data_IF_174892524239
#
_entry.id   IF_174892524239
#
_cell.length_a   1.000
_cell.length_b   1.000
_cell.length_c   1.000
_cell.angle_alpha   90.00
_cell.angle_beta   90.00
_cell.angle_gamma   90.00
#
_symmetry.space_group_name_H-M   'P 1'
#
loop_
_entity.id
_entity.type
_entity.pdbx_description
1 polymer ?
#
# COMPACT_ATOMS: atom_id res chain seq x y z
N UNK A 1 8.13 17.07 -10.90
CA UNK A 1 9.47 17.10 -11.60
C UNK A 1 9.19 15.69 -12.63
N UNK A 2 9.89 15.49 -13.43
CA UNK A 2 9.65 14.18 -14.57
C UNK A 2 11.38 14.06 -14.30
N UNK A 3 11.89 13.10 -14.22
CA UNK A 3 13.40 12.79 -14.70
C UNK A 3 13.01 11.93 -15.84
N UNK A 4 13.99 12.33 -17.01
CA UNK A 4 14.08 11.21 -17.84
C UNK A 4 15.22 9.75 -17.61
N UNK A 5 14.78 8.55 -17.55
CA UNK A 5 15.89 7.91 -16.98
C UNK A 5 16.93 7.46 -18.46
N UNK A 6 15.89 7.23 -19.48
CA UNK A 6 16.52 6.56 -20.75
C UNK A 6 15.69 7.35 -22.02
N UNK A 7 16.29 7.18 -23.05
CA UNK A 7 15.93 8.19 -23.96
C UNK A 7 16.35 6.85 -25.62
N UNK A 8 15.35 6.00 -26.13
CA UNK A 8 16.06 4.97 -26.92
C UNK A 8 15.30 5.87 -28.83
N UNK A 9 15.65 5.31 -29.59
CA UNK A 9 15.29 5.81 -30.64
C UNK A 9 14.25 4.46 -31.40
N UNK A 10 13.10 4.41 -31.72
CA UNK A 10 11.88 3.55 -31.96
C UNK A 10 12.34 3.11 -33.14
N UNK A 11 11.71 2.04 -33.43
CA UNK A 11 12.41 0.72 -34.67
C UNK A 11 12.49 2.04 -36.05
N UNK A 12 12.38 3.04 -36.54
CA UNK A 12 11.75 3.74 -37.45
C UNK A 12 13.22 4.88 -37.29
N UNK A 13 13.80 4.94 -36.10
CA UNK A 13 14.94 5.71 -36.06
C UNK A 13 14.43 7.11 -36.32
N UNK A 14 13.38 7.75 -36.21
CA UNK A 14 12.49 8.87 -36.00
C UNK A 14 12.08 9.93 -35.09
N UNK A 15 11.20 8.67 -33.96
CA UNK A 15 10.56 8.25 -32.49
C UNK A 15 11.32 8.43 -31.66
N UNK A 16 11.61 9.30 -30.65
CA UNK A 16 12.39 8.92 -29.32
C UNK A 16 11.39 8.35 -28.34
N UNK A 17 11.60 7.33 -27.47
CA UNK A 17 10.88 6.76 -26.75
C UNK A 17 11.89 7.30 -25.51
N UNK A 18 11.07 8.29 -24.52
CA UNK A 18 11.75 8.39 -23.56
C UNK A 18 10.89 7.81 -22.12
N UNK A 19 11.78 7.17 -21.27
CA UNK A 19 11.37 6.48 -20.24
C UNK A 19 11.80 7.33 -19.17
N UNK A 20 10.36 8.20 -18.61
CA UNK A 20 10.14 9.12 -17.79
C UNK A 20 9.96 8.57 -15.83
N UNK A 21 10.80 8.68 -15.38
CA UNK A 21 10.05 8.83 -14.02
C UNK A 21 9.64 9.90 -13.47
N UNK A 22 8.50 10.27 -12.55
CA UNK A 22 8.46 11.16 -11.45
C UNK A 22 9.15 11.08 -10.33
N UNK A 23 10.38 11.91 -9.72
CA UNK A 23 10.99 11.48 -8.50
C UNK A 23 9.96 11.68 -7.61
N UNK A 24 10.00 11.01 -6.61
CA UNK A 24 8.58 10.38 -5.39
C UNK A 24 9.16 11.86 -4.27
N UNK A 25 8.34 12.70 -4.55
CA UNK A 25 8.75 13.91 -3.42
C UNK A 25 7.33 13.80 -2.13
N UNK A 26 8.18 13.06 -0.98
CA UNK A 26 7.38 12.31 -0.01
C UNK A 26 6.58 13.51 0.74
N UNK A 27 7.24 14.57 0.84
CA UNK A 27 7.24 16.09 1.03
C UNK A 27 5.93 17.27 0.64
N UNK A 28 5.67 17.04 -0.64
CA UNK A 28 4.61 17.29 -1.38
C UNK A 28 3.79 16.87 -0.94
N UNK A 29 3.89 15.43 -1.39
CA UNK A 29 2.97 14.34 -1.51
C UNK A 29 2.14 14.42 0.43
N UNK A 30 3.04 14.61 1.35
CA UNK A 30 2.39 15.25 2.71
C UNK A 30 1.53 16.47 2.32
N UNK A 31 2.79 17.02 2.36
CA UNK A 31 1.60 18.53 2.67
C UNK A 31 0.23 18.64 1.50
N UNK A 32 -0.36 17.94 0.26
CA UNK A 32 -1.37 17.43 -0.41
C UNK A 32 -1.71 16.80 0.25
N UNK A 33 -2.00 15.49 1.05
CA UNK A 33 -2.35 14.97 2.12
C UNK A 33 -3.03 15.71 3.10
N UNK A 34 -2.40 16.79 3.73
CA UNK A 34 -2.36 17.80 5.02
C UNK A 34 -3.58 18.34 4.42
N UNK A 35 -3.56 19.05 2.83
CA UNK A 35 -4.36 19.83 2.66
C UNK A 35 -5.42 19.70 2.12
N UNK A 36 -5.52 18.19 1.66
CA UNK A 36 -6.96 17.52 1.31
C UNK A 36 -7.54 17.08 2.47
N UNK A 37 -7.28 16.88 3.61
CA UNK A 37 -7.51 16.53 4.73
C UNK A 37 -8.51 17.48 5.44
N UNK A 38 -7.51 19.07 5.37
CA UNK A 38 -7.89 20.09 6.40
C UNK A 38 -9.11 20.57 5.76
N UNK A 39 -9.12 20.70 4.28
CA UNK A 39 -9.91 21.56 3.20
C UNK A 39 -11.42 20.52 2.87
N UNK A 40 -11.07 19.28 3.59
CA UNK A 40 -12.07 17.83 2.92
C UNK A 40 -13.37 18.54 2.88
N UNK A 41 -13.99 19.69 3.31
CA UNK A 41 -15.32 20.17 3.00
C UNK A 41 -15.44 20.55 1.55
N UNK A 42 -14.08 21.40 1.08
CA UNK A 42 -13.99 22.10 0.30
C UNK A 42 -13.50 21.00 -1.74
N UNK A 43 -12.36 20.37 -1.09
CA UNK A 43 -12.20 19.47 -1.68
C UNK A 43 -12.30 17.97 -1.58
N UNK A 44 -12.98 17.81 -2.66
CA UNK A 44 -13.57 16.24 -2.51
C UNK A 44 -12.69 15.62 -3.73
N UNK A 45 -11.97 14.72 -3.27
CA UNK A 45 -11.14 13.92 -3.75
C UNK A 45 -11.20 12.96 -4.38
N UNK A 46 -12.70 12.31 -4.56
CA UNK A 46 -13.51 11.81 -5.11
C UNK A 46 -13.73 12.03 -7.05
N UNK A 47 -14.26 13.31 -6.53
CA UNK A 47 -14.48 14.32 -8.08
C UNK A 47 -13.30 14.66 -8.43
N UNK A 48 -12.26 14.90 -7.63
CA UNK A 48 -11.33 15.29 -8.38
C UNK A 48 -10.26 14.36 -9.07
N UNK A 49 -10.04 13.22 -9.00
CA UNK A 49 -10.10 11.94 -8.94
C UNK A 49 -10.73 11.70 -10.67
N UNK A 50 -12.29 11.92 -10.70
CA UNK A 50 -13.31 12.01 -11.78
C UNK A 50 -12.62 12.93 -12.71
N UNK A 51 -12.65 13.94 -12.34
CA UNK A 51 -12.05 14.82 -13.07
C UNK A 51 -10.29 14.46 -13.95
N UNK A 52 -9.45 14.22 -12.97
CA UNK A 52 -8.18 14.06 -13.89
C UNK A 52 -8.38 12.90 -14.42
N UNK A 53 -9.07 11.54 -14.11
CA UNK A 53 -9.51 10.54 -15.31
C UNK A 53 -10.07 10.51 -16.43
N UNK A 54 -11.23 11.43 -16.65
CA UNK A 54 -12.02 11.79 -17.89
C UNK A 54 -12.00 12.94 -18.04
N UNK A 55 -11.10 14.09 -17.33
CA UNK A 55 -11.16 15.58 -17.99
C UNK A 55 -9.39 15.74 -18.98
N UNK A 56 -8.72 14.69 -18.58
CA UNK A 56 -7.39 14.52 -19.38
C UNK A 56 -7.01 13.57 -19.74
N UNK A 57 -7.08 13.80 -21.27
CA UNK A 57 -7.05 12.89 -22.80
C UNK A 57 -5.80 12.05 -22.57
N UNK A 58 -5.45 10.65 -22.27
CA UNK A 58 -4.46 9.73 -22.02
C UNK A 58 -3.88 9.48 -20.98
N UNK A 59 -5.16 9.69 -19.97
CA UNK A 59 -4.62 9.36 -18.26
C UNK A 59 -5.64 8.20 -18.54
N UNK A 60 -4.85 6.69 -18.48
CA UNK A 60 -5.16 5.48 -17.74
C UNK A 60 -5.70 5.13 -16.43
N UNK A 61 -7.01 4.75 -16.57
CA UNK A 61 -7.65 4.64 -15.08
C UNK A 61 -7.48 3.19 -14.38
N UNK A 62 -6.35 2.48 -15.26
CA UNK A 62 -6.20 0.72 -14.70
C UNK A 62 -7.45 0.15 -15.66
N UNK A 63 -7.03 -1.27 -15.46
CA UNK A 63 -8.05 -2.20 -16.07
C UNK A 63 -8.75 -2.98 -14.87
N UNK A 64 -8.95 -2.62 -13.39
CA UNK A 64 -9.73 -2.79 -12.58
C UNK A 64 -9.63 -1.94 -11.30
N UNK A 65 -10.04 -0.37 -11.85
CA UNK A 65 -10.20 0.71 -10.85
C UNK A 65 -9.19 0.51 -9.69
N UNK A 66 -7.78 0.51 -10.23
CA UNK A 66 -6.40 0.28 -9.15
C UNK A 66 -6.18 1.70 -8.50
N UNK A 67 -6.76 3.34 -9.46
CA UNK A 67 -6.81 4.32 -8.91
C UNK A 67 -7.76 4.78 -7.68
N UNK A 68 -8.99 4.20 -7.80
CA UNK A 68 -9.83 4.34 -6.88
C UNK A 68 -9.98 3.01 -5.93
N UNK A 69 -8.98 2.48 -5.56
CA UNK A 69 -8.32 1.90 -4.67
C UNK A 69 -7.30 2.77 -4.10
N UNK A 70 -6.25 2.60 -4.73
CA UNK A 70 -5.09 3.21 -3.85
C UNK A 70 -5.65 5.03 -3.87
N UNK A 71 -6.65 5.71 -4.31
CA UNK A 71 -7.66 6.62 -3.37
C UNK A 71 -7.92 6.24 -2.11
N UNK A 72 -8.83 5.65 -2.15
CA UNK A 72 -9.50 4.85 -0.58
C UNK A 72 -8.50 4.73 0.69
N UNK A 73 -7.50 3.82 -0.05
CA UNK A 73 -5.52 4.03 0.89
C UNK A 73 -5.32 5.04 1.41
N UNK A 74 -5.44 5.99 0.30
CA UNK A 74 -4.77 7.39 0.69
C UNK A 74 -6.08 7.98 2.00
N UNK A 75 -6.76 8.04 1.40
CA UNK A 75 -7.81 8.39 2.40
C UNK A 75 -8.31 8.48 3.55
N UNK A 76 -8.12 7.02 4.03
CA UNK A 76 -8.36 6.10 5.20
C UNK A 76 -7.09 6.77 5.69
N UNK A 77 -5.62 6.04 5.47
CA UNK A 77 -4.56 7.22 5.88
C UNK A 77 -4.26 7.87 6.63
N UNK A 78 -5.35 9.61 5.48
CA UNK A 78 -4.80 10.55 5.77
C UNK A 78 -6.42 10.67 6.93
N UNK A 79 -7.24 10.30 7.00
CA UNK A 79 -8.21 10.27 8.38
C UNK A 79 -7.17 9.81 9.94
N UNK A 80 -6.88 8.61 9.58
CA UNK A 80 -5.97 8.03 10.53
C UNK A 80 -4.68 8.82 10.97
N UNK A 81 -4.15 9.30 10.22
CA UNK A 81 -3.47 10.41 10.70
C UNK A 81 -3.59 11.97 11.01
N UNK A 82 -4.27 12.75 10.53
CA UNK A 82 -4.93 13.90 10.61
C UNK A 82 -6.15 13.88 11.36
N UNK A 83 -7.25 12.40 11.66
CA UNK A 83 -8.22 12.59 12.08
C UNK A 83 -8.25 12.89 14.06
N UNK A 84 -7.28 12.53 14.68
CA UNK A 84 -7.43 12.85 16.05
C UNK A 84 -6.02 14.05 16.21
N UNK A 85 -6.49 15.11 16.47
CA UNK A 85 -6.15 16.40 16.96
C UNK A 85 -4.39 16.40 17.45
N UNK A 86 -3.41 15.46 17.09
CA UNK A 86 -2.49 15.54 17.79
C UNK A 86 -1.83 16.26 16.81
N UNK A 87 -1.93 17.62 16.55
CA UNK A 87 -0.36 18.01 15.91
C UNK A 87 0.89 17.69 16.93
N UNK A 88 1.28 17.01 16.21
CA UNK A 88 3.15 16.36 16.77
C UNK A 88 3.75 17.35 16.19
N UNK A 89 4.74 17.83 16.65
CA UNK A 89 5.85 18.88 16.28
C UNK A 89 6.97 17.62 14.44
N UNK A 90 7.05 18.14 14.07
CA UNK A 90 8.42 17.87 13.15
C UNK A 90 8.90 16.20 12.68
N UNK A 91 7.92 15.47 13.37
CA UNK A 91 8.84 14.13 13.41
C UNK A 91 7.37 13.28 12.58
N UNK A 92 8.52 12.28 11.71
CA UNK A 92 7.55 11.53 10.89
C UNK A 92 6.07 11.00 11.12
N UNK A 93 5.09 11.27 10.56
CA UNK A 93 4.19 10.37 11.13
C UNK A 93 3.23 9.59 10.60
N UNK A 94 3.93 8.36 11.66
CA UNK A 94 3.35 7.24 11.15
C UNK A 94 1.56 7.03 11.89
N UNK A 95 1.35 5.70 10.71
CA UNK A 95 0.45 5.54 10.75
C UNK A 95 -0.29 4.29 11.69
N UNK A 96 -0.69 4.69 12.80
CA UNK A 96 -0.97 3.14 13.89
C UNK A 96 -1.65 2.46 13.19
N UNK A 97 -1.51 0.95 12.60
CA UNK A 97 -2.22 0.32 11.85
C UNK A 97 -3.84 -0.37 12.74
N UNK A 98 -3.74 -0.76 13.92
CA UNK A 98 -4.70 -0.95 14.65
C UNK A 98 -6.31 -0.72 14.44
N UNK A 99 -6.28 0.70 14.83
CA UNK A 99 -7.60 1.45 14.77
C UNK A 99 -8.24 2.01 14.16
N UNK A 100 -7.33 3.14 13.51
CA UNK A 100 -7.53 4.02 12.64
C UNK A 100 -7.97 4.13 11.19
N UNK A 101 -6.59 3.03 10.80
CA UNK A 101 -6.53 2.63 9.39
C UNK A 101 -7.53 1.94 9.18
N UNK A 102 -8.15 1.06 9.82
CA UNK A 102 -8.84 -0.03 8.99
C UNK A 102 -10.01 0.63 9.25
N UNK A 103 -10.48 0.79 10.91
CA UNK A 103 -11.44 1.51 10.97
C UNK A 103 -12.07 2.74 9.63
N UNK A 104 -11.05 3.29 9.39
CA UNK A 104 -11.26 4.74 7.96
C UNK A 104 -11.48 4.16 6.95
N UNK A 105 -10.81 2.70 6.74
CA UNK A 105 -11.16 2.32 5.29
C UNK A 105 -11.99 1.29 5.32
N UNK A 106 -12.67 0.45 6.21
CA UNK A 106 -13.97 -0.46 6.04
C UNK A 106 -15.00 -0.06 6.47
N UNK A 107 -14.99 1.54 7.64
CA UNK A 107 -16.18 2.39 7.93
C UNK A 107 -16.84 1.26 9.09
N UNK A 108 -15.88 0.48 9.91
CA UNK A 108 -16.56 -0.43 10.52
C UNK A 108 -15.10 -0.55 11.90
N UNK A 109 -15.47 -0.96 12.68
CA UNK A 109 -14.25 -1.54 14.11
C UNK A 109 -14.54 -3.19 13.53
N UNK A 110 -12.71 -3.15 13.25
CA UNK A 110 -12.56 -4.66 13.18
C UNK A 110 -11.60 -5.62 13.88
N UNK A 111 -11.33 -4.88 15.16
CA UNK A 111 -10.87 -4.57 16.51
C UNK A 111 -10.68 -5.89 17.06
N UNK A 112 -11.84 -6.34 17.18
CA UNK A 112 -12.31 -7.82 17.83
C UNK A 112 -12.51 -9.27 16.84
N UNK A 113 -11.95 -8.32 15.27
CA UNK A 113 -12.37 -9.88 14.78
C UNK A 113 -10.98 -10.62 14.28
N UNK A 114 -11.44 -11.74 14.25
CA UNK A 114 -10.24 -12.83 14.17
C UNK A 114 -9.70 -12.75 12.52
N UNK A 115 -8.13 -12.83 12.96
CA UNK A 115 -7.93 -13.44 11.39
C UNK A 115 -8.11 -14.71 10.89
N UNK A 116 -8.50 -14.77 9.48
CA UNK A 116 -8.89 -15.95 9.22
C UNK A 116 -7.68 -17.31 8.98
N UNK A 117 -6.05 -16.86 8.75
CA UNK A 117 -5.30 -17.45 9.23
C UNK A 117 -4.44 -16.73 10.33
N UNK A 118 -3.73 -17.62 10.87
CA UNK A 118 -2.73 -16.66 12.53
C UNK A 118 -1.26 -18.04 12.27
N UNK A 119 -0.85 -17.50 12.81
CA UNK A 119 0.80 -18.48 13.32
C UNK A 119 0.22 -18.97 14.83
N UNK A 120 0.45 -20.43 14.69
CA UNK A 120 0.29 -20.84 15.94
C UNK A 120 0.09 -20.10 17.52
N UNK A 121 0.82 -19.17 17.77
CA UNK A 121 0.93 -18.63 18.54
C UNK A 121 0.33 -17.39 19.33
N UNK A 122 -0.66 -17.19 17.41
CA UNK A 122 -1.45 -15.90 17.88
C UNK A 122 -2.72 -16.31 17.48
N UNK A 123 -3.42 -17.93 17.12
CA UNK A 123 -4.40 -18.98 17.20
C UNK A 123 -5.20 -18.40 18.11
N UNK A 124 -6.41 -17.35 17.70
CA UNK A 124 -7.56 -17.17 18.37
C UNK A 124 -7.42 -15.80 19.21
N UNK A 125 -6.32 -15.24 18.70
CA UNK A 125 -5.90 -13.78 19.10
C UNK A 125 -6.37 -13.01 18.29
N UNK A 126 -7.41 -11.93 18.66
CA UNK A 126 -8.18 -10.97 18.04
C UNK A 126 -7.16 -9.95 17.35
N UNK A 127 -7.77 -9.10 15.99
CA UNK A 127 -6.79 -8.18 15.43
C UNK A 127 -6.24 -7.40 16.44
N UNK A 128 -6.91 -6.33 17.35
CA UNK A 128 -6.18 -5.38 18.28
C UNK A 128 -4.91 -5.85 18.68
N UNK A 129 -4.76 -7.23 19.05
CA UNK A 129 -3.69 -7.58 20.07
C UNK A 129 -2.97 -8.21 19.46
N UNK A 130 -2.92 -8.77 17.64
CA UNK A 130 -1.55 -9.35 17.10
C UNK A 130 -1.14 -7.75 16.53
N UNK A 131 -1.77 -6.65 16.52
CA UNK A 131 -1.50 -5.70 15.81
C UNK A 131 -1.17 -4.53 16.83
N UNK A 132 -1.22 -4.54 17.43
CA UNK A 132 -1.06 -3.73 18.49
C UNK A 132 -0.17 -2.46 18.50
N UNK A 133 0.95 -3.11 18.11
CA UNK A 133 1.99 -2.32 17.93
C UNK A 133 2.83 -2.03 16.45
N UNK A 134 1.74 -2.66 15.45
CA UNK A 134 2.35 -2.07 13.81
C UNK A 134 1.49 -0.79 13.59
N UNK A 135 2.86 -0.25 12.85
CA UNK A 135 3.40 1.65 12.21
C UNK A 135 2.99 0.95 10.95
N UNK A 136 2.39 2.01 9.88
CA UNK A 136 2.58 2.14 8.62
C UNK A 136 2.75 3.40 8.09
N UNK A 137 3.71 3.67 7.05
CA UNK A 137 4.46 5.36 6.57
C UNK A 137 3.98 4.54 5.34
N UNK A 138 2.79 5.32 4.55
CA UNK A 138 3.08 5.98 3.53
C UNK A 138 2.14 7.32 3.32
N UNK A 139 2.22 8.21 1.98
CA UNK A 139 1.27 9.52 1.92
C UNK A 139 1.28 9.31 0.08
N UNK A 140 1.60 8.36 -0.46
CA UNK A 140 1.77 8.46 -2.43
C UNK A 140 2.17 6.79 -2.56
N UNK A 141 1.71 6.71 -3.80
CA UNK A 141 1.78 5.20 -4.62
C UNK A 141 2.90 5.34 -5.35
N UNK A 142 4.03 4.82 -5.56
CA UNK A 142 5.08 4.29 -6.73
C UNK A 142 4.74 3.10 -7.37
N UNK A 143 5.27 2.95 -8.91
CA UNK A 143 4.86 2.03 -9.57
C UNK A 143 6.08 1.84 -9.68
N UNK A 144 6.25 0.40 -9.36
CA UNK A 144 7.59 -0.77 -10.13
C UNK A 144 7.46 -1.31 -11.39
N UNK A 145 8.31 -1.33 -11.56
CA UNK A 145 8.39 -1.57 -13.14
C UNK A 145 9.68 -3.04 -13.14
N UNK A 146 9.88 -3.58 -11.87
CA UNK A 146 10.84 -4.81 -11.52
C UNK A 146 10.33 -5.46 -10.64
N UNK A 147 10.17 -6.39 -11.13
CA UNK A 147 9.64 -7.67 -9.93
C UNK A 147 10.36 -7.66 -8.88
N UNK A 148 11.68 -7.82 -8.75
CA UNK A 148 12.51 -7.82 -7.81
C UNK A 148 12.41 -6.72 -7.01
N UNK A 149 12.17 -5.48 -7.41
CA UNK A 149 11.62 -4.45 -6.22
C UNK A 149 10.63 -4.52 -5.39
N UNK A 150 9.81 -5.32 -5.17
CA UNK A 150 8.43 -5.70 -4.07
C UNK A 150 9.30 -6.92 -3.40
N UNK A 151 10.52 -7.61 -3.30
CA UNK A 151 10.99 -8.38 -2.24
C UNK A 151 11.50 -7.56 -1.41
N UNK A 152 11.28 -8.16 -0.03
CA UNK A 152 11.12 -7.47 1.23
C UNK A 152 12.43 -6.87 1.61
N UNK A 153 14.10 -7.01 0.95
CA UNK A 153 14.88 -6.52 1.23
C UNK A 153 15.46 -5.11 0.39
N UNK A 154 13.99 -4.40 -0.34
CA UNK A 154 14.07 -3.29 -1.11
C UNK A 154 12.86 -2.50 -0.28
N UNK A 155 11.78 -3.79 -0.38
CA UNK A 155 10.38 -2.50 0.58
C UNK A 155 10.47 -1.81 1.91
N UNK A 156 11.44 -2.11 2.37
CA UNK A 156 11.51 -0.77 3.68
C UNK A 156 12.27 0.31 3.42
N UNK A 157 13.13 0.42 2.14
CA UNK A 157 13.23 1.55 1.15
C UNK A 157 11.87 2.58 0.90
N UNK A 158 10.99 1.52 0.55
CA UNK A 158 9.86 2.50 0.45
C UNK A 158 8.94 2.63 1.58
N UNK A 159 9.01 2.47 2.43
CA UNK A 159 8.61 2.25 3.84
C UNK A 159 9.29 3.69 4.15
N UNK A 160 10.35 3.95 3.87
CA UNK A 160 11.28 4.86 4.83
C UNK A 160 11.18 6.30 3.72
N UNK A 161 10.57 6.27 2.61
CA UNK A 161 10.16 7.47 1.57
C UNK A 161 8.77 7.43 1.79
N UNK A 162 8.48 6.50 2.77
CA UNK A 162 6.44 6.86 2.70
C UNK A 162 5.97 6.38 1.24
N UNK A 163 6.18 5.76 0.52
CA UNK A 163 5.55 5.23 -0.34
C UNK A 163 5.59 3.61 -0.02
N UNK A 164 4.01 3.60 -0.54
CA UNK A 164 3.61 2.00 -1.11
C UNK A 164 3.87 1.49 -2.43
N UNK A 165 3.40 0.33 -2.43
CA UNK A 165 3.74 0.21 -4.08
C UNK A 165 2.76 -0.21 -5.13
N UNK A 166 2.68 -0.02 -5.69
CA UNK A 166 1.57 -0.25 -7.29
C UNK A 166 1.68 -1.36 -8.29
N UNK A 167 1.74 -2.78 -8.25
CA UNK A 167 2.03 -3.53 -9.22
C UNK A 167 1.14 -3.01 -10.32
N UNK A 168 1.85 -2.77 -11.43
CA UNK A 168 1.29 -2.37 -12.51
C UNK A 168 1.04 -4.03 -13.33
N UNK A 169 -0.11 -4.06 -13.92
CA UNK A 169 0.03 -5.22 -14.65
C UNK A 169 -0.34 -6.42 -14.16
N UNK A 170 -1.25 -6.04 -12.91
CA UNK A 170 -1.27 -7.56 -12.00
C UNK A 170 -0.17 -8.24 -11.47
N UNK A 171 1.04 -8.03 -11.47
CA UNK A 171 2.38 -8.94 -11.68
C UNK A 171 2.32 -9.56 -10.03
N UNK A 172 1.88 -10.84 -9.86
CA UNK A 172 1.90 -12.04 -8.90
C UNK A 172 0.70 -11.82 -8.45
N UNK A 173 -0.43 -12.12 -8.86
CA UNK A 173 -1.82 -11.91 -8.76
C UNK A 173 -2.45 -10.82 -7.84
N UNK A 174 -1.14 -9.99 -7.15
CA UNK A 174 -1.47 -8.44 -6.87
C UNK A 174 -1.07 -7.37 -7.22
N UNK A 175 -2.17 -6.24 -6.84
CA UNK A 175 -2.48 -5.20 -7.18
C UNK A 175 -1.15 -3.95 -6.35
N UNK A 176 -1.03 -4.16 -5.37
CA UNK A 176 -0.45 -3.40 -4.68
C UNK A 176 0.03 -3.86 -2.95
N UNK A 177 1.32 -3.18 -2.39
CA UNK A 177 1.78 -3.93 -1.23
C UNK A 177 2.26 -2.46 -0.78
N UNK A 178 1.08 -2.51 0.56
CA UNK A 178 1.69 -1.99 1.93
C UNK A 178 2.43 -2.64 2.67
N UNK A 179 3.40 -1.47 3.16
CA UNK A 179 4.44 -2.31 4.43
C UNK A 179 3.91 -1.46 5.62
N UNK A 180 4.26 -2.02 6.56
CA UNK A 180 4.24 -2.00 8.26
C UNK A 180 5.40 -2.37 8.42
N UNK A 181 5.85 -1.93 9.86
CA UNK A 181 6.35 -2.16 10.96
C UNK A 181 5.99 -2.48 12.14
N UNK A 182 6.19 -3.72 12.67
CA UNK A 182 6.08 -4.48 13.37
C UNK A 182 6.55 -4.05 15.23
N UNK A 183 6.17 -4.46 15.94
CA UNK A 183 6.59 -3.92 17.23
C UNK A 183 8.08 -2.91 17.18
N UNK A 184 8.24 -2.12 16.44
CA UNK A 184 9.19 -1.03 16.50
C UNK A 184 8.40 0.20 15.70
N UNK A 185 9.48 1.37 16.18
CA UNK A 185 9.71 2.76 15.22
C UNK A 185 10.61 2.66 14.12
N UNK A 186 11.52 1.80 14.48
CA UNK A 186 12.87 1.73 13.28
C UNK A 186 12.58 0.68 12.45
N UNK A 187 12.41 1.65 10.91
CA UNK A 187 12.41 0.35 9.93
C UNK A 187 13.62 -0.55 9.61
N UNK A 188 13.43 -2.20 9.54
CA UNK A 188 14.64 -2.75 9.67
C UNK A 188 14.02 -3.92 8.90
N UNK A 189 15.18 -4.48 8.19
CA UNK A 189 14.54 -5.57 7.17
C UNK A 189 13.58 -6.67 7.88
N UNK A 190 14.24 -6.58 8.88
CA UNK A 190 13.45 -8.03 9.89
C UNK A 190 12.05 -7.81 10.57
N UNK A 191 12.21 -6.65 10.74
CA UNK A 191 10.42 -5.85 11.48
C UNK A 191 9.63 -5.61 10.06
N UNK A 192 9.19 -5.92 8.87
CA UNK A 192 8.58 -5.25 8.05
C UNK A 192 7.85 -6.55 7.50
N UNK A 193 6.32 -6.18 7.61
CA UNK A 193 4.91 -6.56 7.17
C UNK A 193 4.86 -6.45 6.34
N UNK A 194 3.88 -6.81 5.42
CA UNK A 194 3.47 -6.37 3.84
C UNK A 194 1.45 -7.00 4.51
N UNK A 195 1.38 -6.01 3.78
CA UNK A 195 -0.58 -5.76 3.58
C UNK A 195 -0.22 -5.88 1.89
N UNK A 196 -1.02 -7.00 1.05
CA UNK A 196 -1.56 -7.61 -0.18
C UNK A 196 -2.99 -7.32 -0.56
N UNK A 197 -2.74 -6.38 -1.53
CA UNK A 197 -4.55 -6.34 -1.70
C UNK A 197 -4.40 -6.17 -3.62
N UNK A 198 -5.53 -6.77 -4.17
CA UNK A 198 -6.20 -7.19 -5.53
C UNK A 198 -6.81 -5.87 -5.56
N UNK A 199 -7.96 -5.30 -6.62
CA UNK A 199 -9.06 -4.59 -6.99
C UNK A 199 -9.27 -5.79 -7.94
N UNK A 200 -10.71 -5.32 -8.05
CA UNK A 200 -11.67 -5.71 -9.01
C UNK A 200 -12.65 -4.88 -8.90
N UNK A 201 -13.25 -4.97 -10.98
CA UNK A 201 -14.09 -4.38 -10.93
C UNK A 201 -15.17 -5.13 -11.70
N UNK A 202 -14.92 -6.28 -11.84
CA UNK A 202 -15.62 -7.77 -12.50
C UNK A 202 -17.01 -7.95 -11.73
N UNK A 203 -18.14 -7.24 -12.08
CA UNK A 203 -19.34 -7.57 -11.27
C UNK A 203 -20.11 -9.30 -11.02
N UNK A 204 -19.06 -10.08 -11.33
CA UNK A 204 -18.80 -11.39 -11.10
C UNK A 204 -18.54 -11.65 -9.51
N UNK A 205 -17.46 -11.05 -9.29
CA UNK A 205 -16.53 -10.88 -7.66
C UNK A 205 -17.44 -9.63 -7.17
N UNK A 206 -18.62 -10.10 -6.44
CA UNK A 206 -19.34 -9.56 -5.48
C UNK A 206 -18.55 -9.45 -3.87
N UNK A 207 -19.60 -9.21 -2.90
CA UNK A 207 -19.19 -9.33 -1.79
C UNK A 207 -18.52 -10.30 -0.96
N UNK A 208 -18.56 -11.35 -1.80
CA UNK A 208 -17.71 -12.73 -1.12
C UNK A 208 -16.75 -13.02 -1.73
N UNK A 209 -15.39 -12.99 -0.69
CA UNK A 209 -13.80 -12.89 -1.39
C UNK A 209 -14.00 -14.07 -2.03
N UNK A 210 -12.88 -14.39 -3.22
CA UNK A 210 -12.60 -15.19 -4.12
C UNK A 210 -11.42 -15.85 -3.14
N UNK A 211 -11.83 -16.85 -1.97
CA UNK A 211 -10.40 -17.44 -1.67
C UNK A 211 -8.82 -18.15 -2.41
N UNK A 212 -9.59 -18.58 -3.55
CA UNK A 212 -8.44 -19.17 -4.39
C UNK A 212 -7.77 -17.80 -4.56
N UNK A 213 -8.03 -16.22 -4.93
CA UNK A 213 -7.09 -15.62 -5.41
C UNK A 213 -6.61 -15.42 -4.27
N UNK A 214 -6.88 -14.94 -2.76
CA UNK A 214 -6.53 -15.37 -1.68
C UNK A 214 -5.07 -16.00 -1.06
N UNK A 215 -5.42 -17.03 -1.54
CA UNK A 215 -4.59 -18.40 -1.29
C UNK A 215 -3.40 -18.54 -2.36
N UNK A 216 -3.77 -17.54 -3.83
CA UNK A 216 -2.23 -17.31 -4.38
C UNK A 216 -1.83 -16.05 -4.12
N UNK A 217 -2.28 -15.29 -3.11
CA UNK A 217 -1.55 -13.97 -2.51
C UNK A 217 -0.48 -14.30 -1.43
N UNK A 218 0.07 -15.54 -1.66
CA UNK A 218 0.51 -15.85 -0.43
C UNK A 218 2.35 -15.48 -0.49
N UNK A 219 2.24 -14.33 0.71
CA UNK A 219 3.68 -13.37 0.40
C UNK A 219 4.89 -14.30 0.11
N UNK A 220 5.15 -15.58 1.22
CA UNK A 220 5.92 -16.26 0.93
C UNK A 220 6.39 -17.18 -0.42
N UNK A 221 5.20 -18.00 -1.46
CA UNK A 221 5.19 -17.96 -2.36
C UNK A 221 5.62 -17.00 -3.29
N UNK A 222 5.17 -16.08 -3.12
CA UNK A 222 5.16 -14.66 -4.34
C UNK A 222 6.55 -14.14 -4.11
N UNK A 223 7.31 -14.71 -3.27
CA UNK A 223 8.88 -13.74 -3.26
C UNK A 223 8.80 -12.51 -2.83
N UNK A 224 7.79 -12.17 -2.08
CA UNK A 224 7.63 -10.92 -1.58
C UNK A 224 8.70 -11.14 0.33
N UNK A 225 8.31 -12.22 0.37
CA UNK A 225 8.80 -12.06 1.71
C UNK A 225 9.98 -13.66 2.03
N UNK A 226 10.90 -13.48 2.16
CA UNK A 226 11.83 -14.94 2.17
C UNK A 226 11.56 -15.92 3.05
N UNK A 227 11.15 -17.36 2.19
CA UNK A 227 10.47 -18.50 2.62
C UNK A 227 11.53 -19.20 4.13
N UNK A 228 12.65 -18.25 4.46
CA UNK A 228 13.79 -18.74 5.10
C UNK A 228 13.83 -17.41 6.32
N UNK A 229 13.02 -16.48 6.46
CA UNK A 229 13.31 -15.86 7.30
C UNK A 229 12.85 -16.58 8.64
N UNK A 230 13.82 -16.26 9.28
CA UNK A 230 13.07 -16.28 11.00
C UNK A 230 12.44 -14.59 10.95
N UNK A 231 10.94 -14.93 10.81
CA UNK A 231 10.30 -13.92 11.24
C UNK A 231 11.15 -13.41 12.54
N UNK A 232 11.24 -12.37 13.14
CA UNK A 232 11.45 -12.06 14.69
C UNK A 232 10.92 -12.91 15.26
N UNK A 233 11.43 -14.24 16.36
CA UNK A 233 10.50 -15.08 16.88
C UNK A 233 9.38 -14.30 17.51
N UNK A 234 8.79 -13.35 17.41
CA UNK A 234 7.75 -12.46 17.84
C UNK A 234 6.47 -11.86 16.27
N UNK A 235 7.35 -12.44 15.20
CA UNK A 235 6.47 -11.71 14.26
C UNK A 235 5.32 -12.90 13.57
N UNK A 236 4.14 -12.36 13.93
CA UNK A 236 2.83 -13.19 13.59
C UNK A 236 2.41 -14.03 11.98
N UNK A 237 3.53 -13.90 11.11
CA UNK A 237 3.46 -14.05 9.58
C UNK A 237 4.57 -15.47 9.46
N UNK A 238 4.94 -16.42 9.51
CA UNK A 238 5.39 -17.42 8.60
C UNK A 238 4.57 -19.00 8.99
N UNK A 239 3.45 -19.52 8.46
CA UNK A 239 3.02 -20.70 8.29
C UNK A 239 3.25 -21.20 7.06
N UNK A 240 4.39 -21.63 6.49
CA UNK A 240 4.40 -22.79 5.37
C UNK A 240 3.46 -23.31 5.42
N UNK A 241 2.64 -23.48 3.67
CA UNK A 241 2.34 -24.87 3.64
C UNK A 241 2.54 -26.36 4.47
N UNK A 242 2.13 -27.01 4.86
CA UNK A 242 3.32 -28.69 5.14
C UNK A 242 2.17 -28.82 3.90
#
# INVERSE_FOLDING_TARGET
MRVCLDATYGFAGTTVMMTTLAPSEPLLSEAAARLAYEERETINAAQLLKYVLYGFPGIDRGARDEFFCMLLLNNARDMAVYGERTMVTVDIKLCVLRSLFFEALFRTDLSEDFPSRAHPRHAGTPFKMIFADAKMNFNHFVTVHEEAAIEAKYLFGFTARSATVFCKDAHMDVDGVNTFVYHDETVRRSNIGVILWRCTSDPKHMDRPDLDVFARMDPFELGVLPSSSPGPDDAPYAVRRA
#
